data_IF_837360920205
#
_entry.id   IF_837360920205
#
_cell.length_a   1.000
_cell.length_b   1.000
_cell.length_c   1.000
_cell.angle_alpha   90.00
_cell.angle_beta   90.00
_cell.angle_gamma   90.00
#
_symmetry.space_group_name_H-M   'P 1'
#
loop_
_entity.id
_entity.type
_entity.pdbx_description
1 polymer ?
#
# COMPACT_ATOMS: atom_id res chain seq x y z
N UNK A 1 18.96 25.01 -8.68
CA UNK A 1 17.58 24.67 -7.46
C UNK A 1 16.04 23.94 -8.32
N UNK A 2 16.39 22.90 -7.88
CA UNK A 2 15.37 22.22 -8.36
C UNK A 2 14.79 20.96 -7.08
N UNK A 3 13.78 21.42 -6.54
CA UNK A 3 13.04 20.88 -5.68
C UNK A 3 12.74 19.68 -6.29
N UNK A 4 13.43 18.01 -6.16
CA UNK A 4 12.78 17.07 -6.49
C UNK A 4 11.99 16.57 -5.31
N UNK A 5 10.81 16.48 -5.69
CA UNK A 5 9.56 16.01 -4.85
C UNK A 5 9.66 14.73 -4.68
N UNK A 6 10.14 14.11 -3.33
CA UNK A 6 9.65 12.50 -2.77
C UNK A 6 8.31 12.22 -3.40
N UNK A 7 8.55 11.12 -3.78
CA UNK A 7 6.92 10.58 -4.51
C UNK A 7 6.89 9.66 -3.09
N UNK A 8 5.95 9.67 -2.58
CA UNK A 8 5.56 9.36 -1.61
C UNK A 8 3.63 8.43 -2.24
N UNK A 9 3.60 7.49 -1.49
CA UNK A 9 2.59 6.14 -1.97
C UNK A 9 1.07 6.77 -2.35
N UNK A 10 1.07 7.32 -3.62
CA UNK A 10 0.12 7.55 -4.33
C UNK A 10 -0.70 5.96 -4.54
N UNK A 11 -1.05 5.11 -4.27
CA UNK A 11 -2.00 4.38 -4.93
C UNK A 11 -3.35 4.82 -5.46
N UNK A 12 -2.74 5.60 -6.31
CA UNK A 12 -4.11 6.14 -7.21
C UNK A 12 -3.99 4.79 -8.15
N UNK A 13 -5.04 3.66 -7.53
CA UNK A 13 -6.02 3.13 -8.96
C UNK A 13 -7.06 3.76 -9.92
N UNK A 14 -6.44 4.68 -10.46
CA UNK A 14 -7.22 5.95 -11.26
C UNK A 14 -7.81 4.67 -12.44
N UNK A 15 -9.13 4.87 -11.95
CA UNK A 15 -10.10 3.97 -12.78
C UNK A 15 -10.26 5.05 -13.77
N UNK A 16 -9.94 5.19 -15.42
CA UNK A 16 -10.26 5.80 -16.33
C UNK A 16 -11.87 5.92 -15.81
N UNK A 17 -12.14 7.30 -15.36
CA UNK A 17 -13.60 7.22 -15.35
C UNK A 17 -13.97 8.08 -16.86
N UNK A 18 -14.56 7.44 -17.72
CA UNK A 18 -14.57 7.38 -18.96
C UNK A 18 -16.33 8.61 -18.12
N UNK A 19 -16.12 9.96 -17.86
CA UNK A 19 -17.39 10.50 -17.77
C UNK A 19 -18.29 10.07 -18.65
N UNK A 20 -19.50 10.11 -18.02
CA UNK A 20 -20.62 10.26 -18.96
C UNK A 20 -20.93 11.76 -19.79
N UNK A 21 -20.45 11.32 -20.99
CA UNK A 21 -20.29 12.72 -21.72
C UNK A 21 -22.14 12.80 -21.96
N UNK A 22 -23.07 13.20 -21.30
CA UNK A 22 -24.42 13.42 -21.51
C UNK A 22 -24.42 14.44 -22.97
N UNK A 23 -24.36 13.33 -24.09
CA UNK A 23 -24.31 12.80 -25.14
C UNK A 23 -26.23 13.00 -25.20
N UNK A 24 -27.13 14.09 -25.04
CA UNK A 24 -28.29 14.33 -26.08
C UNK A 24 -28.17 13.28 -27.09
N UNK A 25 -28.15 12.38 -27.53
CA UNK A 25 -28.44 11.28 -28.29
C UNK A 25 -29.19 10.26 -28.47
N UNK A 26 -30.29 10.00 -28.77
CA UNK A 26 -31.11 9.41 -28.94
C UNK A 26 -30.92 8.08 -28.77
N UNK A 27 -31.28 7.50 -27.63
CA UNK A 27 -30.91 6.40 -26.76
C UNK A 27 -31.68 5.20 -27.19
N UNK A 28 -31.52 4.70 -28.00
CA UNK A 28 -31.93 3.34 -28.64
C UNK A 28 -31.80 2.14 -27.53
N UNK A 29 -32.36 1.28 -26.86
CA UNK A 29 -31.90 0.67 -25.91
C UNK A 29 -30.93 -0.33 -26.76
N UNK A 30 -29.77 -0.94 -25.85
CA UNK A 30 -28.70 -1.86 -26.71
C UNK A 30 -29.48 -3.04 -27.05
N UNK A 31 -29.58 -2.98 -28.48
CA UNK A 31 -30.74 -4.01 -29.53
C UNK A 31 -29.30 -5.36 -29.54
N UNK A 32 -29.88 -6.77 -29.74
CA UNK A 32 -29.32 -7.86 -30.07
C UNK A 32 -28.48 -7.76 -31.31
N UNK A 33 -27.04 -8.07 -31.34
CA UNK A 33 -26.79 -8.03 -32.38
C UNK A 33 -27.36 -8.83 -33.72
N UNK A 34 -27.68 -8.23 -34.66
CA UNK A 34 -27.94 -8.73 -35.86
C UNK A 34 -26.72 -8.68 -37.02
N UNK A 35 -26.14 -9.93 -37.32
CA UNK A 35 -24.82 -10.09 -37.97
C UNK A 35 -25.28 -9.91 -39.34
N UNK A 36 -24.37 -8.63 -39.94
CA UNK A 36 -24.54 -8.72 -41.45
C UNK A 36 -23.16 -8.93 -41.87
N UNK A 37 -23.09 -9.80 -42.99
CA UNK A 37 -21.95 -9.97 -43.27
C UNK A 37 -21.46 -9.11 -44.76
N UNK A 38 -19.93 -8.78 -44.96
CA UNK A 38 -19.64 -7.62 -45.86
C UNK A 38 -18.81 -8.47 -46.46
N UNK A 39 -19.13 -8.87 -48.20
CA UNK A 39 -17.94 -9.62 -48.93
C UNK A 39 -17.08 -8.66 -49.29
N UNK A 40 -15.78 -9.02 -48.98
CA UNK A 40 -14.05 -8.25 -49.24
C UNK A 40 -13.85 -8.80 -50.54
N UNK A 41 -13.31 -8.20 -51.15
CA UNK A 41 -12.98 -8.79 -52.83
C UNK A 41 -11.93 -10.12 -52.76
N UNK A 42 -12.10 -11.09 -52.85
CA UNK A 42 -11.33 -12.62 -52.68
C UNK A 42 -12.21 -13.33 -51.53
N UNK A 43 -13.05 -13.09 -51.05
CA UNK A 43 -14.00 -13.86 -49.66
C UNK A 43 -14.65 -14.57 -50.71
N UNK A 44 -14.61 -15.86 -50.41
CA UNK A 44 -15.15 -17.18 -51.09
C UNK A 44 -16.48 -17.50 -49.93
N UNK A 45 -17.80 -17.71 -50.20
CA UNK A 45 -18.60 -18.16 -49.51
C UNK A 45 -19.43 -19.34 -49.84
N UNK A 46 -19.38 -20.51 -48.87
CA UNK A 46 -20.54 -21.25 -48.90
C UNK A 46 -21.92 -21.49 -48.33
N UNK A 47 -22.91 -21.61 -48.68
CA UNK A 47 -24.09 -21.43 -47.85
C UNK A 47 -24.75 -22.82 -47.86
N UNK A 48 -25.09 -23.35 -46.67
CA UNK A 48 -26.03 -24.71 -46.60
C UNK A 48 -27.14 -24.49 -45.98
N UNK A 49 -28.15 -24.42 -46.48
CA UNK A 49 -29.58 -24.66 -45.86
C UNK A 49 -29.81 -25.38 -44.88
N UNK A 50 -30.71 -25.59 -44.03
CA UNK A 50 -30.63 -26.47 -43.11
C UNK A 50 -31.96 -26.63 -43.13
N UNK A 51 -32.68 -28.30 -43.06
CA UNK A 51 -33.97 -28.35 -42.51
C UNK A 51 -34.53 -27.44 -41.76
N UNK A 52 -34.26 -26.63 -40.82
CA UNK A 52 -34.60 -25.87 -40.29
C UNK A 52 -34.65 -24.31 -40.76
N UNK A 53 -34.43 -24.27 -41.98
CA UNK A 53 -35.05 -22.99 -42.66
C UNK A 53 -33.63 -22.06 -42.53
N UNK A 54 -32.53 -22.29 -41.28
CA UNK A 54 -31.34 -21.66 -41.25
C UNK A 54 -30.34 -22.06 -42.18
N UNK A 55 -29.00 -21.21 -42.47
CA UNK A 55 -28.03 -21.32 -43.16
C UNK A 55 -26.88 -21.97 -42.14
N UNK A 56 -25.86 -22.58 -42.50
CA UNK A 56 -24.68 -22.71 -42.01
C UNK A 56 -24.01 -21.71 -43.12
N UNK A 57 -22.73 -21.21 -42.70
CA UNK A 57 -21.70 -20.41 -43.56
C UNK A 57 -20.96 -20.48 -43.32
N UNK A 58 -19.87 -21.23 -44.46
CA UNK A 58 -18.39 -21.21 -44.32
C UNK A 58 -17.84 -20.31 -45.29
N UNK A 59 -16.89 -18.96 -44.85
CA UNK A 59 -15.94 -17.75 -45.65
C UNK A 59 -14.82 -17.90 -45.44
N UNK A 60 -14.12 -17.79 -45.87
CA UNK A 60 -12.52 -17.71 -46.39
C UNK A 60 -12.27 -16.65 -47.53
N UNK A 61 -10.75 -16.49 -47.23
CA UNK A 61 -10.05 -14.90 -47.82
C UNK A 61 -10.33 -13.85 -47.27
N UNK A 62 -10.24 -13.66 -46.24
CA UNK A 62 -10.78 -12.26 -45.68
C UNK A 62 -12.29 -12.00 -45.03
N UNK A 63 -12.61 -11.85 -44.38
CA UNK A 63 -14.43 -11.79 -43.88
C UNK A 63 -13.91 -10.61 -43.17
N UNK A 64 -15.61 -9.51 -42.86
CA UNK A 64 -16.45 -8.46 -42.16
C UNK A 64 -17.26 -9.16 -41.81
N UNK A 65 -17.47 -9.07 -40.46
CA UNK A 65 -18.97 -8.85 -39.84
C UNK A 65 -19.46 -7.54 -39.33
N UNK A 66 -20.73 -6.95 -39.64
CA UNK A 66 -20.78 -5.74 -38.29
C UNK A 66 -22.59 -6.40 -38.04
N UNK A 67 -22.70 -5.85 -36.68
CA UNK A 67 -24.28 -5.16 -36.33
C UNK A 67 -24.83 -4.49 -36.73
N UNK A 68 -25.80 -4.69 -37.51
CA UNK A 68 -26.83 -4.06 -38.12
C UNK A 68 -27.17 -2.55 -37.02
N UNK A 69 -26.69 -1.18 -37.68
CA UNK A 69 -27.12 -0.42 -36.83
C UNK A 69 -26.37 0.09 -35.74
N UNK A 70 -25.24 -0.19 -35.55
CA UNK A 70 -24.30 -0.73 -34.25
C UNK A 70 -22.55 -0.10 -35.16
N UNK A 71 -21.99 0.62 -34.40
CA UNK A 71 -20.69 0.78 -34.74
C UNK A 71 -19.92 -0.11 -34.07
N UNK A 72 -19.84 -1.46 -35.31
CA UNK A 72 -18.82 -2.33 -34.96
C UNK A 72 -18.27 -3.21 -35.62
N UNK A 73 -17.44 -4.01 -35.67
CA UNK A 73 -16.92 -4.50 -37.00
C UNK A 73 -15.85 -6.13 -36.39
N UNK A 74 -15.89 -6.85 -36.94
CA UNK A 74 -15.30 -8.47 -36.46
C UNK A 74 -14.79 -8.58 -38.07
N UNK A 75 -13.28 -8.78 -37.91
CA UNK A 75 -12.62 -9.18 -38.87
C UNK A 75 -11.80 -10.70 -38.70
N UNK A 76 -11.46 -11.21 -39.78
CA UNK A 76 -10.82 -12.52 -39.63
C UNK A 76 -10.36 -12.76 -41.01
N UNK A 77 -9.54 -13.89 -40.73
CA UNK A 77 -9.18 -14.80 -42.14
C UNK A 77 -10.47 -15.60 -42.58
N UNK A 78 -10.77 -16.37 -42.15
CA UNK A 78 -12.47 -17.10 -42.44
C UNK A 78 -13.34 -16.85 -41.16
N UNK A 79 -14.33 -17.16 -41.10
CA UNK A 79 -15.26 -17.55 -40.52
C UNK A 79 -15.98 -18.77 -40.83
N UNK A 80 -17.15 -19.55 -39.71
CA UNK A 80 -17.67 -20.12 -39.72
C UNK A 80 -19.10 -20.46 -39.14
N UNK A 81 -20.45 -19.82 -39.76
CA UNK A 81 -21.23 -19.74 -39.19
C UNK A 81 -22.10 -21.18 -38.87
N UNK A 82 -22.81 -21.23 -37.59
CA UNK A 82 -24.14 -22.05 -37.60
C UNK A 82 -25.30 -21.76 -37.38
N UNK A 83 -25.98 -21.56 -37.61
CA UNK A 83 -27.30 -21.55 -38.25
C UNK A 83 -28.19 -21.43 -37.05
N UNK A 84 -28.52 -22.90 -36.80
CA UNK A 84 -29.40 -23.68 -35.95
C UNK A 84 -28.81 -23.10 -34.33
N UNK A 85 -26.98 -23.06 -34.17
CA UNK A 85 -26.42 -23.01 -32.60
C UNK A 85 -26.83 -21.36 -32.64
N UNK A 86 -27.00 -20.78 -33.79
CA UNK A 86 -26.40 -19.21 -33.59
C UNK A 86 -24.93 -18.66 -32.97
N UNK A 87 -24.11 -19.47 -33.75
CA UNK A 87 -22.65 -19.38 -33.58
C UNK A 87 -22.31 -19.22 -34.64
N UNK A 88 -21.43 -18.12 -34.26
CA UNK A 88 -20.26 -17.78 -35.39
C UNK A 88 -18.89 -18.13 -34.66
N UNK A 89 -18.04 -18.47 -35.70
CA UNK A 89 -16.55 -19.12 -35.08
C UNK A 89 -15.66 -18.02 -35.98
N UNK A 90 -14.60 -16.96 -35.81
CA UNK A 90 -13.80 -16.17 -36.48
C UNK A 90 -12.15 -16.75 -36.19
N UNK A 91 -11.88 -16.86 -37.40
CA UNK A 91 -10.33 -17.69 -37.79
C UNK A 91 -9.13 -16.79 -38.24
N UNK A 92 -7.88 -16.67 -37.50
CA UNK A 92 -6.63 -15.97 -37.92
C UNK A 92 -7.35 -14.54 -37.96
N UNK A 93 -6.23 -14.15 -37.53
CA UNK A 93 -6.05 -12.35 -37.19
C UNK A 93 -7.22 -12.12 -37.12
N UNK A 94 -7.98 -12.26 -36.18
CA UNK A 94 -9.06 -11.69 -35.40
C UNK A 94 -8.95 -10.49 -34.76
N UNK A 95 -9.60 -9.81 -35.50
CA UNK A 95 -9.68 -7.72 -35.09
C UNK A 95 -11.38 -7.85 -35.03
N UNK A 96 -11.77 -7.59 -33.66
CA UNK A 96 -12.94 -6.70 -32.75
C UNK A 96 -12.75 -5.40 -33.24
N UNK A 97 -13.55 -4.96 -33.20
CA UNK A 97 -13.80 -3.71 -32.96
C UNK A 97 -14.63 -2.60 -32.18
N UNK A 98 -15.43 -1.99 -31.84
CA UNK A 98 -16.24 -1.07 -31.45
C UNK A 98 -16.00 -0.01 -30.39
N UNK A 99 -16.66 1.01 -29.96
CA UNK A 99 -16.02 2.42 -29.42
C UNK A 99 -15.58 2.44 -28.23
N UNK A 100 -16.07 1.23 -27.39
CA UNK A 100 -15.67 1.42 -25.98
C UNK A 100 -14.56 -0.05 -26.08
N UNK A 101 -14.13 -0.39 -27.00
CA UNK A 101 -12.73 -1.71 -26.81
C UNK A 101 -12.42 -2.10 -28.36
N UNK A 102 -11.10 -2.28 -28.46
CA UNK A 102 -10.39 -3.37 -29.59
C UNK A 102 -9.70 -4.72 -29.00
N UNK A 103 -10.33 -5.63 -29.73
CA UNK A 103 -9.61 -6.86 -29.40
C UNK A 103 -9.50 -7.90 -30.20
N UNK A 104 -7.77 -7.85 -30.77
CA UNK A 104 -7.45 -8.58 -31.34
C UNK A 104 -6.43 -10.09 -30.31
N UNK A 105 -7.03 -11.19 -31.75
CA UNK A 105 -6.81 -12.52 -30.91
C UNK A 105 -6.50 -13.40 -32.24
N UNK A 106 -6.37 -14.85 -32.35
CA UNK A 106 -5.96 -15.83 -33.02
C UNK A 106 -7.46 -16.22 -33.49
N UNK A 107 -8.41 -16.55 -32.09
CA UNK A 107 -9.58 -17.35 -33.38
C UNK A 107 -10.57 -16.59 -31.94
N UNK A 108 -12.37 -16.11 -32.55
CA UNK A 108 -12.93 -15.50 -31.50
C UNK A 108 -14.42 -16.61 -31.87
N UNK A 109 -15.17 -16.44 -30.94
CA UNK A 109 -16.35 -17.72 -30.90
C UNK A 109 -17.23 -16.47 -30.20
N UNK A 110 -18.21 -16.19 -31.22
CA UNK A 110 -19.58 -15.03 -30.74
C UNK A 110 -20.81 -16.21 -30.85
N UNK A 111 -20.90 -16.08 -29.58
CA UNK A 111 -22.80 -16.41 -29.52
C UNK A 111 -23.83 -15.59 -29.59
N UNK A 112 -24.49 -15.88 -30.75
CA UNK A 112 -25.34 -14.60 -30.91
C UNK A 112 -26.62 -14.48 -29.75
N UNK A 113 -27.30 -15.57 -29.12
CA UNK A 113 -28.25 -16.35 -28.32
C UNK A 113 -27.19 -15.60 -27.32
N UNK A 114 -26.44 -15.97 -26.55
CA UNK A 114 -25.85 -15.55 -25.62
C UNK A 114 -25.51 -13.66 -25.08
N UNK A 115 -25.23 -13.08 -26.81
CA UNK A 115 -24.61 -12.13 -26.59
C UNK A 115 -23.44 -12.25 -25.73
N UNK A 116 -22.47 -13.40 -26.17
CA UNK A 116 -21.20 -13.71 -25.53
C UNK A 116 -19.83 -14.10 -26.43
N UNK A 117 -18.93 -13.16 -26.30
CA UNK A 117 -17.76 -13.45 -27.02
C UNK A 117 -16.68 -14.08 -26.38
N UNK A 118 -15.97 -14.87 -27.43
CA UNK A 118 -14.82 -15.55 -26.27
C UNK A 118 -13.41 -15.60 -27.68
N UNK A 119 -12.33 -14.71 -27.26
CA UNK A 119 -11.03 -14.47 -27.51
C UNK A 119 -10.09 -15.44 -26.89
N UNK A 120 -9.40 -16.32 -28.44
CA UNK A 120 -8.50 -17.33 -27.28
C UNK A 120 -7.28 -17.02 -27.94
N UNK A 121 -6.14 -17.03 -28.00
CA UNK A 121 -4.56 -16.89 -28.46
C UNK A 121 -4.29 -15.72 -28.43
N UNK A 122 -3.07 -15.41 -28.02
CA UNK A 122 -2.86 -14.13 -28.19
C UNK A 122 -3.31 -12.87 -27.45
N UNK A 123 -4.26 -12.77 -26.94
CA UNK A 123 -5.62 -12.02 -26.83
C UNK A 123 -4.98 -10.35 -26.26
N UNK A 124 -5.15 -9.39 -27.23
CA UNK A 124 -4.88 -8.18 -26.98
C UNK A 124 -6.17 -7.15 -26.71
N UNK A 125 -6.73 -6.97 -25.78
CA UNK A 125 -7.81 -5.53 -25.56
C UNK A 125 -7.08 -4.62 -25.26
N UNK A 126 -7.60 -2.96 -26.18
CA UNK A 126 -7.78 -2.30 -25.67
C UNK A 126 -8.35 -1.26 -25.33
N UNK A 127 -8.83 -0.61 -24.31
CA UNK A 127 -9.71 0.45 -24.49
C UNK A 127 -9.22 2.28 -24.99
N UNK A 128 -10.02 2.91 -25.12
CA UNK A 128 -9.88 4.14 -25.46
C UNK A 128 -8.86 4.89 -24.49
N UNK A 129 -8.81 4.70 -23.42
CA UNK A 129 -8.06 5.28 -22.39
C UNK A 129 -6.37 5.21 -22.58
N UNK A 130 -6.35 3.58 -23.49
CA UNK A 130 -4.90 3.35 -23.66
C UNK A 130 -4.55 2.37 -22.77
N UNK A 131 -5.76 2.34 -21.80
CA UNK A 131 -5.60 0.43 -21.24
C UNK A 131 -5.52 -0.83 -21.61
N UNK A 132 -4.54 -1.78 -21.41
CA UNK A 132 -4.70 -2.75 -22.20
C UNK A 132 -4.46 -4.03 -21.19
N UNK A 133 -5.16 -4.87 -21.56
CA UNK A 133 -5.34 -6.31 -21.16
C UNK A 133 -4.63 -7.51 -22.29
N UNK A 134 -3.91 -8.20 -21.65
CA UNK A 134 -2.96 -9.28 -22.54
C UNK A 134 -3.20 -10.74 -21.99
N UNK A 135 -3.54 -11.33 -22.56
CA UNK A 135 -3.68 -13.22 -21.79
C UNK A 135 -4.04 -13.57 -22.89
N UNK A 136 -3.82 -15.34 -22.93
CA UNK A 136 -4.30 -16.46 -23.65
C UNK A 136 -5.88 -16.61 -23.74
N UNK A 137 -6.78 -16.08 -23.00
CA UNK A 137 -8.26 -16.19 -23.29
C UNK A 137 -8.93 -15.07 -22.30
N UNK A 138 -9.88 -14.53 -22.98
CA UNK A 138 -11.13 -13.19 -22.16
C UNK A 138 -12.00 -14.13 -23.03
N UNK A 139 -13.12 -13.72 -21.77
CA UNK A 139 -14.84 -13.85 -22.38
C UNK A 139 -15.53 -12.39 -22.29
N UNK A 140 -15.92 -11.80 -23.26
CA UNK A 140 -16.98 -10.71 -23.37
C UNK A 140 -18.62 -10.82 -23.07
N UNK A 141 -18.76 -11.05 -22.02
CA UNK A 141 -20.19 -11.03 -21.77
C UNK A 141 -21.03 -9.08 -22.31
N UNK A 142 -21.88 -9.12 -23.41
CA UNK A 142 -21.97 -7.57 -23.44
C UNK A 142 -24.08 -7.80 -22.24
N UNK A 143 -23.98 -6.26 -22.28
CA UNK A 143 -25.10 -5.70 -21.51
C UNK A 143 -26.04 -5.86 -22.50
N UNK A 144 -27.57 -6.75 -22.37
CA UNK A 144 -28.59 -7.05 -22.86
C UNK A 144 -29.81 -7.33 -22.40
N UNK A 145 -31.17 -5.90 -22.35
CA UNK A 145 -32.23 -6.23 -22.01
C UNK A 145 -32.87 -7.27 -21.53
N UNK A 146 -33.53 -7.93 -20.75
CA UNK A 146 -33.94 -9.37 -20.33
C UNK A 146 -33.21 -10.42 -20.18
N UNK A 147 -31.80 -10.25 -20.63
CA UNK A 147 -31.04 -11.39 -19.95
C UNK A 147 -29.63 -11.05 -19.57
N UNK A 148 -29.49 -9.95 -19.54
CA UNK A 148 -27.98 -9.42 -18.74
C UNK A 148 -28.29 -7.54 -18.39
N UNK A 149 -28.40 -7.24 -17.14
CA UNK A 149 -28.21 -5.84 -16.90
C UNK A 149 -27.06 -5.48 -17.05
N UNK A 150 -25.41 -5.69 -17.21
CA UNK A 150 -24.70 -5.13 -17.25
C UNK A 150 -23.44 -6.06 -17.52
N UNK A 151 -22.32 -5.21 -18.02
CA UNK A 151 -21.55 -5.94 -18.99
C UNK A 151 -20.36 -6.60 -17.79
N UNK A 152 -19.83 -8.10 -18.43
CA UNK A 152 -19.11 -9.04 -17.58
C UNK A 152 -17.59 -9.03 -18.40
N UNK A 153 -16.88 -9.31 -18.24
CA UNK A 153 -15.22 -9.54 -18.68
C UNK A 153 -14.93 -10.23 -17.90
N UNK A 154 -13.98 -11.41 -18.32
CA UNK A 154 -13.63 -12.30 -17.23
C UNK A 154 -12.46 -12.90 -18.30
N UNK A 155 -11.33 -12.35 -18.04
CA UNK A 155 -9.95 -13.18 -18.33
C UNK A 155 -9.07 -14.18 -17.34
N UNK A 156 -8.61 -14.96 -17.98
CA UNK A 156 -7.86 -16.33 -17.52
C UNK A 156 -6.81 -16.74 -18.18
N UNK A 157 -5.97 -17.85 -17.56
CA UNK A 157 -4.41 -18.46 -18.03
C UNK A 157 -3.48 -16.48 -17.65
N UNK A 158 -3.55 -16.12 -16.67
CA UNK A 158 -2.90 -15.18 -15.65
C UNK A 158 -2.30 -13.95 -16.50
N UNK A 159 -3.45 -13.50 -16.91
CA UNK A 159 -3.77 -12.21 -17.70
C UNK A 159 -2.80 -10.99 -16.88
N UNK A 160 -2.32 -10.30 -17.60
CA UNK A 160 -2.20 -8.81 -17.31
C UNK A 160 -2.64 -7.78 -18.04
N UNK A 161 -2.78 -6.32 -16.70
CA UNK A 161 -3.72 -5.42 -17.09
C UNK A 161 -2.95 -4.49 -17.21
N UNK A 162 -2.63 -3.94 -17.85
CA UNK A 162 -1.29 -2.60 -17.83
C UNK A 162 -2.76 -1.21 -17.83
N UNK A 163 -2.77 -0.66 -16.73
CA UNK A 163 -3.78 0.78 -16.70
C UNK A 163 -2.63 1.87 -16.94
N UNK A 164 -3.64 2.39 -18.01
CA UNK A 164 -3.34 4.31 -17.96
C UNK A 164 -3.65 4.99 -17.01
N UNK A 165 -2.78 5.91 -16.41
CA UNK A 165 -3.11 6.35 -15.54
C UNK A 165 -3.25 8.17 -15.89
N UNK A 166 -3.86 9.56 -15.53
CA UNK A 166 -3.60 10.35 -16.00
C UNK A 166 -3.77 11.26 -14.38
N UNK A 167 -2.73 12.15 -14.30
CA UNK A 167 -2.47 13.13 -12.89
C UNK A 167 -4.19 14.21 -13.61
N UNK A 168 -4.63 15.38 -12.42
CA UNK A 168 -5.73 15.84 -12.25
C UNK A 168 -5.54 17.05 -13.60
N UNK A 169 -4.21 17.12 -14.42
CA UNK A 169 -3.64 17.59 -15.27
C UNK A 169 -3.56 17.50 -16.50
N UNK A 170 -4.25 15.85 -16.61
CA UNK A 170 -4.44 15.34 -18.07
C UNK A 170 -2.67 14.80 -18.21
N UNK A 171 -1.87 14.84 -17.42
CA UNK A 171 -0.57 14.51 -17.85
C UNK A 171 -0.45 12.76 -17.57
N UNK A 172 0.08 12.01 -18.56
CA UNK A 172 0.26 10.44 -18.16
C UNK A 172 0.69 10.30 -17.62
N UNK A 173 0.53 9.18 -16.33
CA UNK A 173 1.54 9.08 -15.38
C UNK A 173 2.05 7.38 -16.02
N UNK A 174 3.17 6.85 -14.86
CA UNK A 174 3.75 5.51 -15.36
C UNK A 174 2.14 4.57 -15.18
N UNK A 175 2.54 3.57 -16.10
CA UNK A 175 1.28 2.23 -16.01
C UNK A 175 1.29 1.59 -14.82
N UNK A 176 0.27 1.02 -14.24
CA UNK A 176 -0.05 0.34 -13.08
C UNK A 176 0.00 -1.32 -14.03
N UNK A 177 0.84 -2.06 -13.85
CA UNK A 177 0.68 -3.42 -14.04
C UNK A 177 0.26 -4.35 -13.20
N UNK A 178 -0.93 -4.83 -13.41
CA UNK A 178 -1.46 -5.91 -12.76
C UNK A 178 -1.51 -7.22 -13.20
N UNK A 179 -1.00 -8.41 -12.54
CA UNK A 179 -1.14 -9.71 -12.69
C UNK A 179 -1.82 -10.62 -11.77
N UNK A 180 -2.53 -11.50 -11.86
CA UNK A 180 -3.55 -12.42 -11.28
C UNK A 180 -4.11 -13.54 -12.33
N UNK A 181 -4.01 -14.71 -11.94
CA UNK A 181 -4.66 -15.91 -12.34
C UNK A 181 -5.87 -15.45 -12.80
N UNK A 182 -6.14 -15.04 -12.40
CA UNK A 182 -7.94 -14.63 -13.56
C UNK A 182 -8.47 -12.87 -12.99
N UNK A 183 -8.74 -12.16 -13.80
CA UNK A 183 -10.05 -11.51 -13.35
C UNK A 183 -11.14 -10.90 -14.21
N UNK A 184 -11.87 -10.49 -13.41
CA UNK A 184 -13.19 -10.29 -13.76
C UNK A 184 -13.53 -9.19 -13.57
N UNK A 185 -14.33 -8.21 -14.53
CA UNK A 185 -14.47 -6.74 -14.57
C UNK A 185 -16.21 -6.88 -14.63
N UNK A 186 -16.35 -6.36 -13.85
CA UNK A 186 -18.38 -6.22 -13.70
C UNK A 186 -19.19 -4.74 -13.54
N UNK A 187 -19.73 -4.66 -14.81
CA UNK A 187 -20.59 -3.28 -15.28
C UNK A 187 -19.45 -2.21 -15.08
N UNK A 188 -18.20 -2.18 -15.61
CA UNK A 188 -17.16 -1.87 -15.71
C UNK A 188 -16.47 -0.92 -14.56
N UNK A 189 -17.05 -0.85 -13.02
CA UNK A 189 -16.47 -1.10 -12.37
C UNK A 189 -16.11 -1.35 -10.46
N UNK A 190 -16.78 -2.81 -11.14
CA UNK A 190 -16.17 -3.66 -10.42
C UNK A 190 -14.90 -4.10 -10.92
N UNK A 191 -13.97 -4.62 -10.05
CA UNK A 191 -12.72 -5.58 -10.78
C UNK A 191 -12.41 -6.33 -9.61
N UNK A 192 -12.82 -7.62 -9.68
CA UNK A 192 -12.03 -8.98 -9.05
C UNK A 192 -10.71 -9.38 -9.59
N UNK A 193 -10.00 -9.52 -9.06
CA UNK A 193 -8.32 -10.27 -9.32
C UNK A 193 -8.43 -11.20 -8.69
N UNK A 194 -8.01 -12.49 -8.68
CA UNK A 194 -7.63 -13.84 -8.08
C UNK A 194 -6.19 -14.95 -8.68
N UNK A 195 -5.89 -15.40 -7.74
CA UNK A 195 -4.73 -16.48 -7.53
C UNK A 195 -3.44 -15.44 -8.01
N UNK A 196 -2.74 -15.40 -6.85
CA UNK A 196 -1.25 -14.92 -7.11
C UNK A 196 -1.26 -13.58 -7.36
N UNK A 197 -2.12 -12.44 -6.96
CA UNK A 197 -2.18 -11.16 -7.77
C UNK A 197 -0.29 -10.38 -7.66
N UNK A 198 -0.43 -9.52 -8.73
CA UNK A 198 0.84 -8.73 -8.66
C UNK A 198 0.98 -7.41 -9.24
N UNK A 199 0.77 -6.65 -8.24
CA UNK A 199 0.33 -5.23 -9.03
C UNK A 199 1.98 -4.51 -8.72
N UNK A 200 2.05 -3.93 -9.93
CA UNK A 200 3.68 -3.17 -10.06
C UNK A 200 3.57 -1.61 -10.59
N UNK A 201 3.99 -0.70 -10.08
CA UNK A 201 4.17 0.67 -10.70
C UNK A 201 6.13 0.61 -10.12
N UNK A 202 6.58 1.93 -10.93
CA UNK A 202 7.61 1.94 -10.78
C UNK A 202 8.41 2.13 -8.91
N UNK A 203 7.47 3.23 -8.44
CA UNK A 203 7.55 3.28 -7.15
C UNK A 203 6.77 2.59 -5.84
N UNK A 204 5.87 1.75 -6.10
CA UNK A 204 5.12 0.27 -5.29
C UNK A 204 5.37 -0.71 -6.22
N UNK A 205 5.48 -1.84 -5.01
CA UNK A 205 5.04 -2.93 -5.44
C UNK A 205 3.73 -3.63 -4.85
N UNK A 206 3.18 -4.21 -4.69
CA UNK A 206 1.99 -5.08 -3.71
C UNK A 206 1.91 -6.13 -4.55
N UNK A 207 1.49 -7.59 -3.40
CA UNK A 207 0.88 -8.84 -3.81
C UNK A 207 0.36 -9.32 -2.44
N UNK A 208 -0.79 -10.05 -3.16
CA UNK A 208 -1.69 -10.98 -2.12
C UNK A 208 -2.01 -11.72 -3.36
N UNK A 209 -3.23 -12.72 -2.32
CA UNK A 209 -3.81 -13.42 -3.16
C UNK A 209 -4.80 -13.17 -4.04
N UNK A 210 -5.56 -11.99 -3.39
CA UNK A 210 -6.49 -11.42 -4.36
C UNK A 210 -6.78 -10.23 -4.16
N UNK A 211 -7.60 -9.97 -5.00
CA UNK A 211 -7.99 -7.90 -5.04
C UNK A 211 -9.09 -7.69 -5.32
N UNK A 212 -9.87 -6.76 -4.94
CA UNK A 212 -10.82 -5.99 -5.26
C UNK A 212 -10.69 -4.91 -5.44
N UNK A 213 -11.56 -4.15 -6.37
CA UNK A 213 -11.51 -2.35 -6.47
C UNK A 213 -13.21 -2.05 -7.25
N UNK A 214 -13.87 -1.45 -5.99
CA UNK A 214 -14.76 -0.53 -6.56
C UNK A 214 -14.70 1.27 -6.93
N UNK A 215 -14.66 1.07 -7.92
CA UNK A 215 -14.80 2.64 -9.18
C UNK A 215 -15.39 3.54 -8.10
N UNK A 216 -16.44 2.59 -8.31
CA UNK A 216 -18.33 3.64 -7.38
C UNK A 216 -17.62 4.35 -5.84
N UNK A 217 -17.25 3.75 -5.01
CA UNK A 217 -16.72 3.70 -4.06
C UNK A 217 -14.88 4.38 -4.22
N UNK A 218 -14.49 4.18 -5.14
CA UNK A 218 -12.96 4.44 -5.06
C UNK A 218 -12.01 3.79 -3.52
N UNK A 219 -12.79 2.05 -3.36
CA UNK A 219 -12.13 1.66 -2.61
C UNK A 219 -11.36 0.47 -3.60
N UNK A 220 -9.79 0.23 -2.86
CA UNK A 220 -9.46 -1.12 -3.61
C UNK A 220 -8.93 -1.86 -2.22
N UNK A 221 -8.93 -2.96 -2.06
CA UNK A 221 -8.68 -4.04 -0.94
C UNK A 221 -7.68 -5.22 -1.71
N UNK A 222 -6.80 -5.20 -1.14
CA UNK A 222 -6.36 -6.74 -1.07
C UNK A 222 -6.15 -7.75 0.13
N UNK A 223 -6.36 -9.18 -0.14
CA UNK A 223 -6.74 -9.98 1.04
C UNK A 223 -5.67 -10.75 1.13
N UNK A 224 -5.80 -12.19 1.90
CA UNK A 224 -5.17 -13.09 2.30
C UNK A 224 -3.64 -13.03 2.19
N UNK A 225 -3.24 -12.07 2.94
CA UNK A 225 -1.60 -12.38 3.42
C UNK A 225 -1.30 -10.69 2.59
N UNK A 226 -1.99 -9.85 1.95
CA UNK A 226 -1.39 -8.79 1.27
C UNK A 226 -0.31 -8.20 1.86
N UNK A 227 0.59 -7.60 0.75
CA UNK A 227 2.00 -6.96 1.21
C UNK A 227 2.36 -5.45 0.14
N UNK A 228 2.51 -4.82 0.78
CA UNK A 228 2.62 -3.50 0.06
C UNK A 228 4.19 -3.43 0.26
N UNK A 229 5.18 -2.76 -0.53
CA UNK A 229 6.00 -2.25 -0.88
C UNK A 229 6.06 -0.94 -1.63
N UNK A 230 7.06 -0.16 -0.77
CA UNK A 230 7.73 1.38 -1.23
C UNK A 230 8.92 1.62 -1.86
N UNK A 231 9.23 1.60 -3.19
CA UNK A 231 10.69 1.52 -3.73
C UNK A 231 11.16 2.56 -3.50
N UNK A 232 10.50 3.68 -2.98
CA UNK A 232 11.17 5.08 -2.52
C UNK A 232 12.90 5.14 -2.18
N UNK A 233 13.33 6.04 -2.36
CA UNK A 233 14.65 6.79 -0.92
C UNK A 233 14.31 6.20 0.51
N UNK A 234 13.07 6.13 0.93
CA UNK A 234 13.00 5.52 2.16
C UNK A 234 12.12 4.30 2.21
N UNK A 235 12.52 2.96 1.60
CA UNK A 235 11.87 1.59 1.78
C UNK A 235 10.61 1.82 2.77
N UNK A 236 9.49 1.18 2.46
CA UNK A 236 8.51 1.15 3.64
C UNK A 236 7.74 -0.49 3.43
N UNK A 237 7.53 -1.32 4.16
CA UNK A 237 6.43 -2.79 3.97
C UNK A 237 5.66 -2.28 4.70
N UNK A 238 4.26 -2.83 4.75
CA UNK A 238 3.45 -3.04 5.14
C UNK A 238 1.97 -4.51 4.85
N UNK A 239 2.13 -5.00 5.81
CA UNK A 239 1.46 -5.82 5.38
C UNK A 239 -0.02 -6.16 6.70
N UNK A 240 -0.50 -7.27 6.86
CA UNK A 240 -1.64 -7.95 7.35
C UNK A 240 -2.66 -8.77 6.44
N UNK A 241 -3.60 -9.11 7.41
CA UNK A 241 -4.85 -10.28 6.52
C UNK A 241 -5.18 -9.12 5.34
N UNK A 242 -5.38 -8.26 5.35
CA UNK A 242 -6.00 -7.59 4.16
C UNK A 242 -5.96 -5.98 4.41
N UNK A 243 -5.89 -5.54 3.36
CA UNK A 243 -5.19 -3.91 2.90
C UNK A 243 -6.30 -3.55 2.55
N UNK A 244 -6.78 -1.92 2.89
CA UNK A 244 -8.27 -1.21 2.37
C UNK A 244 -7.41 -0.13 1.73
N UNK A 245 -7.52 0.72 0.56
CA UNK A 245 -6.78 1.62 0.08
C UNK A 245 -7.71 2.47 -0.68
N UNK A 246 -8.42 3.35 0.09
CA UNK A 246 -9.07 4.69 0.09
C UNK A 246 -8.62 5.88 -0.67
N UNK A 247 -9.11 6.18 -1.94
CA UNK A 247 -8.71 7.41 -2.84
C UNK A 247 -10.03 8.37 -2.44
N UNK A 248 -10.10 9.84 -2.69
CA UNK A 248 -10.93 10.20 -3.04
C UNK A 248 -10.38 11.71 -4.52
N UNK A 249 -10.89 11.24 -5.75
CA UNK A 249 -10.82 12.38 -6.85
C UNK A 249 -10.06 11.63 -7.19
N UNK A 250 -9.20 10.63 -6.96
CA UNK A 250 -8.03 9.66 -7.60
C UNK A 250 -6.75 10.04 -6.86
N UNK A 251 -7.01 10.78 -5.41
CA UNK A 251 -6.09 11.17 -4.29
C UNK A 251 -6.10 9.95 -3.54
N UNK A 252 -5.12 9.49 -3.33
CA UNK A 252 -4.89 8.36 -1.82
C UNK A 252 -5.18 9.33 -0.32
N UNK A 253 -5.68 8.98 0.19
CA UNK A 253 -6.48 9.64 1.57
C UNK A 253 -5.79 8.26 2.46
N UNK A 254 -6.12 6.96 2.37
CA UNK A 254 -6.16 6.34 3.47
C UNK A 254 -6.20 4.74 3.42
N UNK A 255 -5.17 4.39 4.15
CA UNK A 255 -4.91 2.59 4.10
C UNK A 255 -5.24 2.29 5.20
N UNK A 256 -5.75 1.53 5.28
CA UNK A 256 -6.09 0.45 6.49
C UNK A 256 -5.08 -0.89 6.00
N UNK A 257 -3.97 -1.61 7.03
CA UNK A 257 -4.23 -2.71 6.75
C UNK A 257 -4.63 -3.17 8.61
N UNK A 258 -5.62 -4.49 8.56
CA UNK A 258 -6.40 -5.01 9.10
C UNK A 258 -5.64 -6.61 9.42
N UNK A 259 -5.62 -6.88 10.94
CA UNK A 259 -5.35 -8.79 11.27
C UNK A 259 -3.93 -8.74 11.08
N UNK A 260 -3.30 -8.93 12.38
CA UNK A 260 -1.90 -8.43 12.16
C UNK A 260 -0.90 -7.61 11.79
N UNK A 261 -1.41 -6.37 11.78
CA UNK A 261 -0.72 -5.40 10.95
C UNK A 261 0.55 -5.09 11.24
N UNK A 262 1.80 -5.51 10.00
CA UNK A 262 2.55 -4.42 10.19
C UNK A 262 3.11 -3.37 9.54
N UNK A 263 3.70 -2.37 9.94
CA UNK A 263 4.33 -1.21 9.23
C UNK A 263 5.56 -1.31 9.49
N UNK A 264 6.43 -1.82 8.43
CA UNK A 264 8.44 -1.43 8.69
C UNK A 264 9.01 -0.51 7.77
N UNK A 265 9.28 -0.08 8.44
CA UNK A 265 10.58 1.24 7.53
C UNK A 265 12.05 0.84 8.35
N UNK A 266 12.79 1.98 7.72
CA UNK A 266 14.37 1.03 7.70
C UNK A 266 14.62 2.34 9.85
N UNK A 267 13.52 2.67 10.10
CA UNK A 267 13.88 3.16 11.88
C UNK A 267 12.83 2.65 12.08
N UNK A 268 11.90 1.75 12.38
CA UNK A 268 10.28 1.97 12.77
C UNK A 268 9.69 0.81 12.42
N UNK A 269 9.28 -0.10 13.44
CA UNK A 269 8.29 -0.89 13.04
C UNK A 269 7.40 -1.51 13.85
N UNK A 270 6.40 -1.04 13.39
CA UNK A 270 4.89 -0.44 13.80
C UNK A 270 3.77 -1.19 13.64
N UNK A 271 3.32 -2.28 15.05
CA UNK A 271 3.05 -3.77 15.13
C UNK A 271 1.30 -3.35 15.97
N UNK A 272 0.44 -3.60 15.01
CA UNK A 272 -1.13 -3.93 15.80
C UNK A 272 -1.76 -4.92 15.16
N UNK A 273 -2.98 -4.99 15.33
CA UNK A 273 -4.00 -5.89 15.20
C UNK A 273 -5.00 -4.94 13.91
N UNK A 274 -5.00 -3.58 13.67
CA UNK A 274 -5.14 -2.26 13.02
C UNK A 274 -3.82 -1.40 13.16
N UNK A 275 -3.70 -1.21 12.07
CA UNK A 275 -2.92 0.01 11.43
C UNK A 275 -3.30 0.98 10.53
N UNK A 276 -3.82 2.34 10.81
CA UNK A 276 -5.06 2.86 10.01
C UNK A 276 -3.46 4.08 9.73
N UNK A 277 -3.60 4.76 8.38
CA UNK A 277 -2.51 5.40 7.82
C UNK A 277 -3.30 6.68 7.20
N UNK A 278 -3.02 7.77 7.28
CA UNK A 278 -3.42 9.23 6.61
C UNK A 278 -2.70 9.46 6.12
N UNK A 279 -3.29 9.81 4.82
CA UNK A 279 -2.71 10.59 3.62
C UNK A 279 -3.21 11.76 3.08
N UNK A 280 -2.24 12.65 2.96
CA UNK A 280 -2.57 14.02 2.37
C UNK A 280 -1.35 14.74 1.42
N UNK A 281 -1.93 15.26 0.19
CA UNK A 281 -1.15 15.60 -0.97
C UNK A 281 -0.05 14.69 -1.24
N UNK A 282 -0.78 13.32 -1.01
CA UNK A 282 0.37 11.86 -1.45
C UNK A 282 1.53 12.12 -0.35
N UNK A 283 1.82 12.31 1.38
CA UNK A 283 2.30 12.81 1.90
C UNK A 283 1.71 11.66 3.35
N UNK A 284 2.68 11.16 3.71
CA UNK A 284 1.88 10.58 5.17
C UNK A 284 1.79 10.98 6.23
N UNK A 285 0.83 11.75 6.75
CA UNK A 285 0.55 12.39 7.86
C UNK A 285 0.35 12.02 9.25
N UNK A 286 -0.33 10.88 9.13
CA UNK A 286 -0.53 10.48 10.26
C UNK A 286 -0.59 8.72 10.40
N UNK A 287 -0.22 7.84 11.41
CA UNK A 287 -0.25 6.59 11.91
C UNK A 287 -0.90 6.34 12.78
N UNK A 288 -2.40 5.36 12.46
CA UNK A 288 -2.82 4.92 13.93
C UNK A 288 -2.81 3.48 14.04
N UNK A 289 -2.34 2.76 15.52
CA UNK A 289 -2.04 1.52 15.63
C UNK A 289 -2.64 1.28 16.65
N UNK A 290 -3.84 0.14 16.91
CA UNK A 290 -4.75 -0.49 17.97
C UNK A 290 -5.15 -1.82 18.00
N UNK A 291 -5.69 -2.12 18.89
CA UNK A 291 -5.83 -3.28 18.25
C UNK A 291 -6.31 -4.33 19.95
N UNK A 292 -6.43 -5.75 19.98
CA UNK A 292 -6.38 -6.45 21.30
C UNK A 292 -5.81 -6.17 22.03
N UNK A 293 -4.37 -7.13 21.49
CA UNK A 293 -3.02 -7.38 22.07
C UNK A 293 -2.02 -5.52 22.28
N UNK A 294 -2.94 -4.62 22.11
CA UNK A 294 -2.08 -3.30 21.69
C UNK A 294 -1.55 -2.82 20.95
N UNK A 295 -0.51 -2.30 20.84
CA UNK A 295 0.31 -1.54 19.76
C UNK A 295 1.20 -1.55 20.15
N UNK A 296 2.60 -1.29 18.77
CA UNK A 296 4.39 -1.70 19.58
C UNK A 296 5.02 -0.96 18.51
N UNK A 297 5.42 -0.05 19.17
CA UNK A 297 6.45 0.42 18.16
C UNK A 297 7.90 1.01 18.42
N UNK A 298 8.54 0.25 17.55
CA UNK A 298 10.27 -0.89 17.87
C UNK A 298 10.80 -0.17 16.78
N UNK A 299 12.28 0.62 17.51
CA UNK A 299 12.97 1.06 16.63
C UNK A 299 14.42 0.29 17.24
N UNK A 300 15.38 0.59 16.52
CA UNK A 300 17.30 -0.17 17.23
C UNK A 300 17.35 -0.04 18.84
N UNK A 301 17.04 0.90 19.56
CA UNK A 301 17.04 1.12 20.37
C UNK A 301 15.91 1.39 21.52
N UNK A 302 14.73 1.43 21.35
CA UNK A 302 13.47 1.90 22.10
C UNK A 302 12.09 1.31 21.47
N UNK A 303 11.36 0.67 22.56
CA UNK A 303 10.23 0.20 22.26
C UNK A 303 8.87 1.04 23.01
N UNK A 304 7.87 1.11 22.43
CA UNK A 304 6.47 2.07 22.95
C UNK A 304 5.92 0.91 22.78
N UNK A 305 5.07 0.75 23.95
CA UNK A 305 3.93 -0.19 23.69
C UNK A 305 2.92 0.60 24.39
N UNK A 306 1.28 0.19 24.34
CA UNK A 306 -0.11 1.04 24.47
C UNK A 306 -0.70 0.18 24.06
N UNK A 307 -2.25 0.71 24.37
CA UNK A 307 -3.54 -0.03 24.27
C UNK A 307 -3.57 0.64 22.35
N UNK A 308 -3.47 1.71 22.58
CA UNK A 308 -3.65 2.52 21.00
C UNK A 308 -1.73 3.33 20.45
N UNK A 309 -1.83 3.91 19.35
CA UNK A 309 -0.68 4.50 19.36
C UNK A 309 -0.77 5.36 18.72
N UNK A 310 -1.18 6.85 18.06
CA UNK A 310 -1.12 7.72 17.32
C UNK A 310 0.28 8.23 17.15
N UNK A 311 0.88 8.60 15.89
CA UNK A 311 2.26 8.81 15.49
C UNK A 311 1.67 9.76 14.40
N UNK A 312 2.27 10.87 14.61
CA UNK A 312 2.06 12.57 13.71
C UNK A 312 3.16 12.58 13.38
N UNK A 313 3.13 12.78 11.64
CA UNK A 313 4.04 12.56 10.96
C UNK A 313 4.09 14.10 9.78
N UNK A 314 3.68 15.32 10.33
CA UNK A 314 3.87 15.99 9.22
C UNK A 314 5.15 16.44 8.41
N UNK A 315 4.86 16.24 7.04
CA UNK A 315 5.73 16.26 6.32
C UNK A 315 6.69 15.36 5.99
N UNK A 316 5.62 13.93 6.33
CA UNK A 316 6.60 12.19 6.35
C UNK A 316 7.44 12.35 7.55
N UNK A 317 7.69 12.96 8.41
CA UNK A 317 8.67 13.17 9.50
C UNK A 317 8.28 13.03 10.97
N UNK A 318 8.46 12.17 11.59
CA UNK A 318 8.04 11.50 13.27
C UNK A 318 8.21 12.92 13.87
N UNK A 319 6.87 13.42 14.15
CA UNK A 319 7.01 15.14 15.24
C UNK A 319 6.56 14.52 16.97
N UNK A 320 5.49 13.57 16.96
CA UNK A 320 4.88 13.42 17.83
C UNK A 320 4.41 11.79 17.72
N UNK A 321 4.53 11.17 19.21
CA UNK A 321 3.71 9.42 19.44
C UNK A 321 3.24 9.75 20.66
N UNK A 322 2.27 9.49 20.47
CA UNK A 322 0.84 9.36 21.83
C UNK A 322 0.77 7.95 21.77
N UNK A 323 1.35 7.14 22.88
CA UNK A 323 1.03 6.10 23.79
C UNK A 323 0.09 6.58 24.67
N UNK A 324 -1.19 5.70 24.41
CA UNK A 324 -2.95 6.20 25.36
C UNK A 324 -3.01 4.57 25.45
N UNK A 325 -3.58 4.38 26.93
CA UNK A 325 -3.79 3.48 27.82
C UNK A 325 -2.61 2.83 27.93
N UNK A 326 -2.62 2.32 29.45
CA UNK A 326 -1.56 0.92 29.81
C UNK A 326 0.06 1.32 29.23
N UNK A 327 0.66 2.35 28.60
CA UNK A 327 1.32 3.35 28.34
C UNK A 327 3.05 3.11 29.20
N UNK A 328 3.71 2.23 27.74
CA UNK A 328 4.85 1.84 28.64
C UNK A 328 6.37 2.19 27.58
N UNK A 329 7.47 3.19 27.45
CA UNK A 329 8.49 3.25 27.07
C UNK A 329 9.58 2.87 27.77
N UNK A 330 10.41 2.24 26.51
CA UNK A 330 11.58 1.28 26.90
C UNK A 330 13.20 1.58 26.21
N UNK A 331 13.95 1.90 26.81
CA UNK A 331 14.74 2.16 25.78
C UNK A 331 15.92 1.04 26.71
N UNK A 332 17.26 1.04 26.00
CA UNK A 332 18.19 0.59 26.17
C UNK A 332 19.34 1.48 27.12
N UNK A 333 20.08 0.85 28.09
CA UNK A 333 20.95 2.24 28.52
C UNK A 333 22.40 2.42 27.53
N UNK A 334 22.86 3.36 27.89
CA UNK A 334 23.99 4.10 27.05
C UNK A 334 24.90 3.05 27.42
N UNK A 335 25.20 2.17 26.33
CA UNK A 335 26.24 1.05 25.89
C UNK A 335 27.44 1.38 26.48
N UNK A 336 27.87 2.62 26.06
CA UNK A 336 29.05 2.70 26.37
C UNK A 336 29.92 3.52 28.10
N UNK A 337 28.79 3.65 28.67
CA UNK A 337 28.83 3.69 29.95
C UNK A 337 28.25 2.32 31.05
N UNK A 338 27.34 1.91 30.56
CA UNK A 338 26.53 0.98 31.41
C UNK A 338 26.28 -0.15 30.42
N UNK A 339 26.57 -1.45 31.39
CA UNK A 339 27.09 -2.89 30.85
C UNK A 339 25.83 -3.80 31.67
N UNK A 340 24.47 -3.41 31.54
CA UNK A 340 23.48 -3.87 31.87
C UNK A 340 22.47 -4.70 31.37
N UNK A 341 21.79 -5.60 31.34
CA UNK A 341 20.92 -6.31 30.20
C UNK A 341 19.48 -5.52 30.27
N UNK A 342 19.11 -4.73 31.87
CA UNK A 342 17.98 -4.30 31.92
C UNK A 342 17.57 -2.56 31.36
N UNK A 343 16.18 -2.70 30.66
CA UNK A 343 16.22 -1.46 30.16
C UNK A 343 15.88 -0.71 30.97
N UNK A 344 16.22 0.68 30.93
CA UNK A 344 15.70 1.80 30.74
C UNK A 344 14.54 2.02 30.91
N UNK A 345 13.00 2.69 31.40
CA UNK A 345 11.48 2.26 31.33
C UNK A 345 11.26 3.90 31.87
N UNK A 346 9.76 3.91 31.26
CA UNK A 346 9.12 4.76 32.18
C UNK A 346 7.54 4.69 31.43
N UNK A 347 6.75 4.55 32.46
CA UNK A 347 5.12 4.30 31.90
C UNK A 347 4.15 5.14 32.63
N UNK A 348 2.69 4.93 32.57
CA UNK A 348 1.74 5.65 33.11
C UNK A 348 0.58 5.56 32.08
N UNK A 349 -0.53 6.45 32.30
CA UNK A 349 -1.93 6.29 31.44
C UNK A 349 -1.55 6.68 29.95
N UNK A 350 -0.89 7.51 30.12
CA UNK A 350 -0.47 8.27 28.77
C UNK A 350 1.28 8.46 28.80
N UNK A 351 1.90 7.87 27.79
CA UNK A 351 3.13 8.63 26.98
C UNK A 351 3.08 9.99 26.14
N UNK A 352 3.61 11.01 26.12
CA UNK A 352 3.88 11.63 24.94
C UNK A 352 5.30 11.75 24.35
N UNK A 353 6.00 11.60 23.32
CA UNK A 353 7.07 10.95 22.87
C UNK A 353 7.22 12.47 22.06
N UNK A 354 8.05 13.51 22.65
CA UNK A 354 8.09 14.58 21.52
C UNK A 354 9.61 14.38 20.30
N UNK A 355 9.72 14.77 19.25
CA UNK A 355 11.28 14.68 18.41
C UNK A 355 11.50 15.79 17.96
N UNK A 356 12.11 15.98 18.14
CA UNK A 356 13.08 17.29 16.96
C UNK A 356 13.92 17.14 15.46
N UNK A 357 13.68 17.85 14.90
CA UNK A 357 14.41 17.41 13.86
C UNK A 357 15.54 18.61 13.69
N UNK A 358 16.69 18.36 14.31
CA UNK A 358 17.67 18.93 14.52
C UNK A 358 18.54 18.76 12.64
N UNK A 359 17.97 20.14 11.74
CA UNK A 359 18.93 20.07 10.55
C UNK A 359 19.82 21.06 10.89
N UNK A 360 21.37 20.18 10.95
CA UNK A 360 22.52 21.01 9.80
C UNK A 360 21.82 21.51 8.92
N UNK A 361 22.54 23.14 8.49
CA UNK A 361 21.47 23.52 7.30
C UNK A 361 22.23 22.68 5.88
N UNK A 362 21.24 22.36 4.84
CA UNK A 362 21.57 21.66 3.96
C UNK A 362 21.56 20.06 3.96
N UNK A 363 21.21 19.38 5.49
CA UNK A 363 21.09 17.58 5.12
C UNK A 363 19.62 17.63 5.38
N UNK A 364 19.21 17.11 4.35
CA UNK A 364 17.76 16.30 3.94
C UNK A 364 17.87 15.12 5.19
N UNK A 365 19.13 14.20 5.31
CA UNK A 365 18.98 13.18 6.08
C UNK A 365 19.09 12.92 7.16
N UNK A 366 18.90 13.68 8.45
CA UNK A 366 18.82 14.07 9.69
C UNK A 366 17.69 13.19 10.14
N UNK A 367 18.49 12.29 10.98
CA UNK A 367 16.88 11.61 11.68
C UNK A 367 15.90 12.08 12.48
N UNK A 368 15.35 12.13 13.07
CA UNK A 368 14.55 12.83 13.98
C UNK A 368 14.93 12.43 15.86
N UNK A 369 15.29 13.01 16.41
CA UNK A 369 15.74 13.03 17.34
C UNK A 369 14.84 12.79 18.60
N UNK A 370 14.52 12.25 19.19
CA UNK A 370 14.08 11.75 20.86
C UNK A 370 14.36 13.33 21.39
N UNK A 371 13.30 14.18 21.85
CA UNK A 371 14.18 15.31 22.82
C UNK A 371 13.04 15.27 24.41
N UNK A 372 12.22 14.57 24.51
CA UNK A 372 11.10 14.82 25.31
C UNK A 372 10.09 13.58 25.56
N UNK A 373 9.84 13.18 26.37
CA UNK A 373 8.78 12.21 27.21
C UNK A 373 8.34 12.67 28.38
N UNK A 374 6.99 12.69 28.03
CA UNK A 374 5.92 13.18 29.15
C UNK A 374 5.12 12.08 29.74
N UNK A 375 5.20 11.00 30.55
CA UNK A 375 4.27 10.16 30.95
C UNK A 375 3.10 11.17 32.33
N UNK A 376 2.13 10.76 32.00
CA UNK A 376 0.74 11.10 32.91
C UNK A 376 -0.21 10.30 33.67
N UNK A 377 -1.18 10.26 34.85
CA UNK A 377 -1.56 9.45 34.92
C UNK A 377 -1.12 7.90 35.61
N UNK A 378 -0.52 8.41 37.25
CA UNK A 378 0.02 7.43 37.86
C UNK A 378 1.70 6.90 37.36
N UNK A 379 2.27 8.05 36.85
CA UNK A 379 3.58 7.97 36.18
C UNK A 379 4.67 6.95 37.21
N UNK A 380 4.79 6.34 36.45
CA UNK A 380 6.64 6.04 36.93
C UNK A 380 8.01 5.86 35.86
N UNK A 381 9.18 5.98 36.82
CA UNK A 381 10.24 5.89 35.68
C UNK A 381 11.62 4.61 36.48
N UNK A 382 12.15 4.23 35.86
CA UNK A 382 13.56 3.36 36.39
C UNK A 382 14.30 3.56 35.16
N UNK A 383 15.11 4.18 35.60
CA UNK A 383 16.78 4.70 35.04
C UNK A 383 18.44 4.27 35.49
N UNK A 384 19.05 3.74 34.90
CA UNK A 384 20.62 3.55 35.31
C UNK A 384 21.31 4.91 34.84
N UNK A 385 21.98 5.66 35.99
CA UNK A 385 23.22 6.48 36.00
C UNK A 385 24.47 5.60 36.19
N UNK A 386 25.36 5.97 35.04
CA UNK A 386 26.97 6.27 34.85
C UNK A 386 27.51 6.77 36.14
N UNK A 387 28.06 6.10 37.04
CA UNK A 387 28.80 6.81 38.22
C UNK A 387 30.28 6.58 38.11
N UNK A 388 30.91 8.33 37.86
CA UNK A 388 32.41 7.65 37.60
C UNK A 388 33.36 7.06 38.51
N UNK A 389 34.16 6.10 37.90
CA UNK A 389 35.18 5.30 38.81
C UNK A 389 33.95 4.24 39.46
N UNK A 390 32.89 4.16 39.42
CA UNK A 390 32.18 2.69 39.38
C UNK A 390 32.37 1.97 38.25
N UNK A 391 32.01 0.20 38.20
CA UNK A 391 32.38 -0.66 37.34
C UNK A 391 31.15 -0.44 36.42
N UNK A 392 30.79 -0.49 35.43
CA UNK A 392 30.02 -0.41 34.18
C UNK A 392 28.68 -1.44 34.43
N UNK A 393 29.20 -2.30 35.12
CA UNK A 393 27.85 -3.56 35.35
C UNK A 393 27.15 -3.26 36.62
N UNK A 394 27.64 -2.33 37.62
CA UNK A 394 26.92 -1.62 38.85
C UNK A 394 26.63 -0.29 38.68
N UNK A 395 25.96 0.37 37.89
CA UNK A 395 25.43 1.82 37.97
C UNK A 395 24.54 2.22 38.92
N UNK A 396 24.34 3.39 38.87
CA UNK A 396 23.11 4.13 40.19
C UNK A 396 21.65 3.53 39.28
N UNK A 397 20.75 3.45 39.99
CA UNK A 397 19.86 3.10 39.55
C UNK A 397 18.35 4.13 40.09
N UNK A 398 17.72 4.88 39.48
CA UNK A 398 16.93 5.94 39.92
C UNK A 398 15.36 5.04 39.93
N UNK A 399 14.78 5.29 41.03
CA UNK A 399 13.23 5.09 40.35
C UNK A 399 12.42 6.18 40.93
N UNK A 400 11.79 6.32 40.18
CA UNK A 400 10.67 7.73 40.79
C UNK A 400 8.93 7.65 40.34
N UNK A 401 8.39 7.70 40.97
CA UNK A 401 7.15 7.97 40.44
C UNK A 401 6.57 9.30 41.14
N UNK A 402 5.09 9.50 40.54
CA UNK A 402 4.29 10.80 40.46
C UNK A 402 2.95 10.92 39.46
N UNK A 403 2.11 12.13 39.55
CA UNK A 403 1.60 12.20 38.39
C UNK A 403 1.74 12.43 37.58
N UNK A 404 2.66 13.29 37.36
CA UNK A 404 3.48 13.29 35.71
C UNK A 404 4.51 13.01 35.76
N UNK A 405 5.43 12.73 34.64
CA UNK A 405 7.12 12.27 35.08
C UNK A 405 7.44 13.11 33.75
N UNK A 406 8.09 14.00 33.53
CA UNK A 406 8.72 14.61 32.19
C UNK A 406 9.89 14.23 32.39
N UNK A 407 10.58 13.71 30.77
CA UNK A 407 12.28 13.42 30.47
C UNK A 407 12.46 14.12 29.71
N UNK A 408 13.46 15.01 30.06
CA UNK A 408 14.50 16.24 28.43
C UNK A 408 15.23 14.95 28.63
N UNK A 409 15.76 15.03 27.06
CA UNK A 409 17.04 14.26 26.61
C UNK A 409 17.73 15.59 25.63
N UNK A 410 18.86 15.32 25.68
CA UNK A 410 19.41 16.11 24.13
C UNK A 410 20.94 15.02 24.02
N UNK A 411 20.64 14.64 22.90
CA UNK A 411 22.03 14.04 22.32
C UNK A 411 21.92 12.36 22.70
N UNK A 412 20.61 12.26 22.56
CA UNK A 412 19.88 10.77 23.15
C UNK A 412 20.07 10.57 24.43
N UNK A 413 20.83 11.53 25.59
CA UNK A 413 20.70 11.25 26.73
C UNK A 413 19.63 12.34 27.61
N UNK A 414 19.73 11.29 28.71
CA UNK A 414 18.59 12.18 29.51
C UNK A 414 19.12 13.43 30.55
N UNK A 415 18.58 14.85 30.11
CA UNK A 415 19.25 15.63 30.71
C UNK A 415 18.36 16.01 31.99
N UNK A 416 17.72 16.14 32.12
CA UNK A 416 16.57 16.30 33.71
C UNK A 416 15.43 15.65 33.34
N UNK A 417 14.73 15.60 34.86
CA UNK A 417 13.82 14.30 35.00
C UNK A 417 12.81 15.37 36.13
N UNK A 418 11.95 15.77 35.51
CA UNK A 418 10.90 16.25 36.18
C UNK A 418 9.83 15.42 36.81
N UNK A 419 9.64 15.26 38.15
CA UNK A 419 8.42 14.89 38.52
C UNK A 419 7.77 15.90 39.04
N UNK A 420 5.94 15.83 39.16
CA UNK A 420 5.36 16.92 39.37
C UNK A 420 3.96 15.68 40.30
N UNK A 421 3.53 16.51 41.32
CA UNK A 421 2.59 15.82 42.28
C UNK A 421 3.02 14.71 42.15
N UNK A 422 2.79 14.90 44.42
CA UNK A 422 2.88 13.39 44.76
C UNK A 422 4.18 12.35 44.69
N UNK A 423 5.61 13.33 44.30
CA UNK A 423 6.52 13.08 43.50
C UNK A 423 6.81 12.19 45.10
N UNK A 424 7.47 10.70 44.99
CA UNK A 424 8.38 10.11 46.25
C UNK A 424 9.61 9.18 44.89
N UNK A 425 10.69 9.08 45.01
CA UNK A 425 11.84 7.75 44.25
C UNK A 425 12.52 7.70 45.41
N UNK A 426 13.21 6.55 44.86
CA UNK A 426 14.54 5.89 45.52
C UNK A 426 15.72 5.64 44.43
N UNK A 427 16.83 6.35 45.00
CA UNK A 427 18.16 6.56 44.62
C UNK A 427 19.22 5.59 44.98
N UNK A 428 19.94 4.43 43.92
CA UNK A 428 20.75 3.83 45.19
C UNK A 428 22.14 4.01 44.06
N UNK A 429 23.16 4.37 44.93
CA UNK A 429 24.72 3.95 44.10
C UNK A 429 25.23 3.11 45.04
N UNK A 430 25.75 2.43 43.78
CA UNK A 430 26.99 1.46 44.27
C UNK A 430 28.26 1.72 44.95
N UNK A 431 28.45 1.28 46.20
CA UNK A 431 29.87 1.80 46.57
C UNK A 431 30.58 1.69 45.93
N UNK A 432 31.71 2.85 45.33
CA UNK A 432 32.47 3.36 45.07
C UNK A 432 33.49 3.17 46.43
N UNK A 433 34.74 2.14 46.32
CA UNK A 433 35.94 1.65 47.40
C UNK A 433 36.77 2.97 46.75
N UNK A 434 37.21 3.61 48.16
CA UNK A 434 37.88 5.25 47.30
C UNK A 434 39.15 4.44 47.56
N UNK A 435 39.81 4.73 47.10
CA UNK A 435 41.22 4.14 47.02
C UNK A 435 42.25 5.13 48.03
N UNK A 436 42.76 4.13 48.73
CA UNK A 436 43.54 4.74 50.09
C UNK A 436 44.32 5.89 49.47
N UNK A 437 44.27 7.15 50.47
CA UNK A 437 44.84 8.37 50.09
C UNK A 437 46.17 8.04 50.43
N UNK A 438 47.33 8.07 49.42
CA UNK A 438 48.55 7.73 49.54
C UNK A 438 49.18 8.42 50.03
N UNK A 439 49.60 7.85 51.62
CA UNK A 439 50.37 8.13 52.73
C UNK A 439 51.30 9.14 52.42
N UNK A 440 51.02 10.82 52.33
CA UNK A 440 52.52 11.47 52.34
C UNK A 440 53.31 11.33 52.91
N UNK A 441 54.40 10.75 52.45
CA UNK A 441 55.83 10.26 53.20
C UNK A 441 56.02 11.58 53.93
N UNK A 442 56.34 11.67 54.81
CA UNK A 442 56.61 13.05 55.65
C UNK A 442 58.37 12.74 56.07
N UNK A 443 58.73 13.42 55.28
CA UNK A 443 60.35 13.80 54.87
C UNK A 443 61.08 15.01 55.44
N UNK A 444 61.05 14.70 56.91
CA UNK A 444 61.59 15.23 58.08
C UNK A 444 63.03 15.86 57.63
N UNK A 445 63.32 16.87 56.88
CA UNK A 445 64.87 17.40 56.52
C UNK A 445 65.45 17.68 58.27
N UNK A 446 65.81 17.18 58.93
CA UNK A 446 66.80 17.86 59.91
C UNK A 446 68.04 18.76 59.43
N UNK A 447 67.34 20.19 59.50
CA UNK A 447 68.33 20.80 59.16
C UNK A 447 69.72 21.10 60.72
N UNK A 448 71.01 20.36 60.68
CA UNK A 448 71.99 20.99 61.73
C UNK A 448 72.57 22.15 61.45
N UNK A 449 72.16 23.03 62.04
CA UNK A 449 72.99 24.27 62.67
C UNK A 449 74.41 23.75 63.28
N UNK A 450 75.50 24.30 62.62
CA UNK A 450 76.85 24.03 63.54
C UNK A 450 77.42 25.97 63.52
N UNK A 451 78.11 26.18 64.50
CA UNK A 451 78.10 27.09 65.58
C UNK A 451 78.82 28.23 64.70
#
# INVERSE_FOLDING_TARGET
MTSRAVAALGLTLAAAAVAPARARGQGGEPQRCVLQFESSSGARSTLNKLPSGQYNAYQGGGVTYSCVGQNNTLKADSAEYYGDLGVLYLIGNVHYAEPRAKVDSRRMTYWKNEERLLAEGDVVSTLPSGTTLRGPRAEYYRAVPGIRPSTRLIANGRPTISLVQVDSTGKKQPPVDIRADRVTVDADSLVYAGGSVDITRPDLHALGDSAFMDKGTELARLMRGPVIEGKSERPFKLSGTTIDVYSRQRQLERVISLGNANALSEDLDLRADTIDLRVSANKLERAYAWGANGARAISPSQLITADSLDVRLPGQRIRQVFAVKHALAQSDPDSTKISVKERDWLRGDTIVASFDSVFAAGDTSSKPQLVQLVARGGAQSFYHIAIAGAPRDKPAVNYVRGRAITVALANRQVQRVTVTEKASGVYVEPVVARAPAAAGGDSTTVRKQQP
#
